data_IF_001600856339
#
_entry.id   IF_001600856339
#
_cell.length_a   1.000
_cell.length_b   1.000
_cell.length_c   1.000
_cell.angle_alpha   90.00
_cell.angle_beta   90.00
_cell.angle_gamma   90.00
#
_symmetry.space_group_name_H-M   'P 1'
#
loop_
_entity.id
_entity.type
_entity.pdbx_description
1 polymer ?
#
# COMPACT_ATOMS: atom_id res chain seq x y z
N UNK A 1 17.59 3.60 -3.36
CA UNK A 1 17.06 2.44 -4.83
C UNK A 1 17.30 1.17 -3.88
N UNK A 2 16.87 0.48 -3.49
CA UNK A 2 17.05 -1.30 -3.50
C UNK A 2 18.06 -1.70 -4.86
N UNK A 3 18.74 -2.91 -4.53
CA UNK A 3 19.33 -3.53 -5.63
C UNK A 3 18.39 -4.70 -6.06
N UNK A 4 18.43 -5.23 -7.87
CA UNK A 4 17.39 -5.75 -8.04
C UNK A 4 17.58 -7.32 -7.49
N UNK A 5 18.53 -7.40 -7.21
CA UNK A 5 19.20 -9.04 -6.13
C UNK A 5 17.98 -8.58 -4.89
N UNK A 6 18.64 -7.98 -4.35
CA UNK A 6 17.72 -7.76 -2.70
C UNK A 6 16.15 -7.73 -2.87
N UNK A 7 15.76 -7.62 -4.22
CA UNK A 7 14.21 -7.10 -4.64
C UNK A 7 14.13 -8.28 -4.67
N UNK A 8 14.40 -9.32 -5.18
CA UNK A 8 14.16 -10.54 -6.07
C UNK A 8 14.18 -11.52 -4.40
N UNK A 9 14.99 -11.50 -3.60
CA UNK A 9 15.44 -11.96 -2.46
C UNK A 9 14.00 -11.76 -1.63
N UNK A 10 13.62 -9.93 -1.68
CA UNK A 10 12.42 -9.84 -0.66
C UNK A 10 11.02 -10.96 -1.02
N UNK A 11 11.28 -10.57 -2.15
CA UNK A 11 10.22 -10.85 -2.93
C UNK A 11 9.85 -12.47 -2.56
N UNK A 12 10.91 -13.56 -3.07
CA UNK A 12 10.79 -14.83 -2.72
C UNK A 12 10.41 -14.82 -1.32
N UNK A 13 10.95 -14.68 -0.19
CA UNK A 13 10.99 -14.51 1.15
C UNK A 13 9.34 -14.41 1.32
N UNK A 14 9.05 -13.60 0.44
CA UNK A 14 7.81 -12.65 1.23
C UNK A 14 6.40 -14.03 0.90
N UNK A 15 6.92 -14.38 -0.37
CA UNK A 15 5.92 -15.24 -1.00
C UNK A 15 5.91 -16.90 -0.79
N UNK A 16 7.03 -17.15 -0.32
CA UNK A 16 7.55 -19.03 0.08
C UNK A 16 7.69 -19.16 1.39
N UNK A 17 8.16 -18.39 2.49
CA UNK A 17 8.18 -18.38 3.86
C UNK A 17 6.90 -17.58 4.70
N UNK A 18 6.72 -18.48 6.00
CA UNK A 18 5.57 -18.17 6.55
C UNK A 18 6.45 -17.09 7.68
N UNK A 19 6.68 -15.98 7.05
CA UNK A 19 7.50 -15.25 7.94
C UNK A 19 6.88 -14.22 8.22
N UNK A 20 6.65 -13.27 9.09
CA UNK A 20 6.42 -11.92 9.57
C UNK A 20 6.76 -10.82 8.93
N UNK A 21 6.53 -9.73 8.66
CA UNK A 21 6.54 -8.39 8.06
C UNK A 21 7.85 -7.77 8.77
N UNK A 22 7.86 -7.98 10.24
CA UNK A 22 8.75 -7.60 10.79
C UNK A 22 9.84 -8.55 10.67
N UNK A 23 10.20 -9.72 10.32
CA UNK A 23 11.22 -10.45 10.48
C UNK A 23 12.00 -9.86 8.75
N UNK A 24 10.91 -9.79 7.85
CA UNK A 24 11.45 -9.63 6.57
C UNK A 24 11.97 -8.04 6.44
N UNK A 25 11.32 -6.94 7.12
CA UNK A 25 11.70 -5.70 7.36
C UNK A 25 13.46 -5.46 7.75
N UNK A 26 13.47 -6.32 9.22
CA UNK A 26 14.86 -6.33 9.53
C UNK A 26 15.87 -7.09 8.85
N UNK A 27 15.82 -8.25 8.10
CA UNK A 27 16.47 -8.96 7.47
C UNK A 27 16.89 -8.17 6.31
N UNK A 28 15.95 -7.16 5.85
CA UNK A 28 16.03 -6.22 4.62
C UNK A 28 17.22 -5.11 4.93
N UNK A 29 16.89 -4.88 6.40
CA UNK A 29 17.41 -3.49 7.11
C UNK A 29 18.94 -4.18 7.06
N UNK A 30 19.49 -4.99 7.38
CA UNK A 30 20.50 -5.90 7.82
C UNK A 30 21.85 -5.15 6.76
N UNK A 31 21.27 -5.59 5.75
CA UNK A 31 22.19 -5.14 4.43
C UNK A 31 22.35 -4.00 3.27
N UNK A 32 20.56 -3.45 3.80
CA UNK A 32 20.67 -2.08 2.87
C UNK A 32 19.72 -1.10 3.90
N UNK A 33 19.71 -0.24 4.36
CA UNK A 33 18.91 0.68 5.27
C UNK A 33 17.69 0.92 4.19
N UNK A 34 16.74 1.02 4.74
CA UNK A 34 15.50 0.78 3.67
C UNK A 34 14.37 0.78 4.93
N UNK A 35 13.63 2.27 4.71
CA UNK A 35 12.95 3.13 5.06
C UNK A 35 11.79 2.43 5.52
N UNK A 36 11.10 2.28 6.18
CA UNK A 36 10.12 1.51 6.54
C UNK A 36 8.72 1.82 6.01
N UNK A 37 8.37 3.27 5.67
CA UNK A 37 7.34 3.42 4.14
C UNK A 37 7.63 2.82 2.83
N UNK A 38 9.06 2.82 2.39
CA UNK A 38 9.57 2.20 1.43
C UNK A 38 9.33 0.47 1.45
N UNK A 39 9.91 0.21 2.77
CA UNK A 39 9.45 -1.41 2.30
C UNK A 39 8.01 -1.82 1.98
N UNK A 40 7.01 -0.91 2.61
CA UNK A 40 5.70 -1.18 2.66
C UNK A 40 5.26 -0.81 1.13
N UNK A 41 5.75 -0.29 0.52
CA UNK A 41 5.17 0.49 -0.90
C UNK A 41 6.45 -0.88 -1.74
N UNK A 42 7.29 -1.75 -1.75
CA UNK A 42 7.77 -2.83 -2.50
C UNK A 42 6.85 -4.26 -2.08
N UNK A 43 6.51 -4.71 -1.00
CA UNK A 43 5.37 -5.50 -0.28
C UNK A 43 4.30 -5.50 -1.29
N UNK A 44 4.07 -4.18 -1.35
CA UNK A 44 2.34 -3.62 -2.20
C UNK A 44 3.20 -4.26 -3.67
N UNK A 45 4.28 -3.64 -4.58
CA UNK A 45 4.51 -3.77 -5.47
C UNK A 45 4.30 -5.41 -6.04
N UNK A 46 5.00 -6.09 -4.81
CA UNK A 46 5.21 -7.45 -4.93
C UNK A 46 3.81 -8.48 -5.12
N UNK A 47 2.78 -7.25 -4.45
CA UNK A 47 1.32 -8.50 -3.89
C UNK A 47 0.46 -7.40 -5.36
N UNK A 48 0.69 -6.41 -5.85
CA UNK A 48 0.34 -6.29 -7.91
C UNK A 48 0.61 -7.33 -8.54
N UNK A 49 2.06 -7.25 -8.79
CA UNK A 49 2.54 -8.73 -10.04
C UNK A 49 2.07 -9.83 -9.26
N UNK A 50 1.69 -10.64 -8.22
CA UNK A 50 1.31 -11.69 -7.63
C UNK A 50 -0.53 -11.70 -8.15
N UNK A 51 -0.98 -10.55 -8.37
CA UNK A 51 -2.81 -10.16 -8.70
C UNK A 51 -3.39 -9.90 -7.40
N UNK A 52 -2.85 -9.88 -6.47
CA UNK A 52 -2.71 -9.66 -5.05
C UNK A 52 -3.41 -7.92 -4.78
N UNK A 53 -4.52 -7.79 -3.64
CA UNK A 53 -4.92 -6.68 -3.36
C UNK A 53 -3.48 -6.18 -2.65
N UNK A 54 -3.33 -4.85 -2.78
CA UNK A 54 -2.29 -3.84 -1.67
C UNK A 54 -2.81 -4.78 0.16
N UNK A 55 -1.32 -4.48 0.47
CA UNK A 55 -1.11 -4.93 1.66
C UNK A 55 -1.60 -3.45 2.48
N UNK A 56 -1.01 -2.08 2.01
CA UNK A 56 -1.29 -1.07 2.60
C UNK A 56 -1.63 -0.25 1.46
N UNK A 57 -3.18 -0.20 1.10
CA UNK A 57 -3.75 1.04 0.31
C UNK A 57 -3.33 2.66 0.88
N UNK A 58 -2.86 3.18 1.00
CA UNK A 58 -3.06 5.04 1.64
C UNK A 58 -4.41 4.98 1.19
N UNK A 59 -5.25 5.36 2.52
CA UNK A 59 -6.71 5.20 2.22
C UNK A 59 -6.77 6.54 1.25
N UNK A 60 -7.06 5.91 -0.34
CA UNK A 60 -7.70 7.13 -0.90
C UNK A 60 -8.35 7.91 -0.21
N UNK A 61 -8.20 8.68 -0.04
CA UNK A 61 -9.26 9.88 0.71
C UNK A 61 -10.58 9.52 -0.47
N UNK A 62 -11.96 8.46 -0.31
CA UNK A 62 -12.90 9.19 -0.97
C UNK A 62 -12.56 9.96 -1.48
N UNK A 63 -12.53 10.63 -2.67
CA UNK A 63 -13.12 11.18 -3.16
C UNK A 63 -14.87 11.37 -3.03
N UNK A 64 -15.69 11.72 -1.73
CA UNK A 64 -17.16 11.60 -2.24
C UNK A 64 -17.58 12.59 -2.96
N UNK A 65 -17.16 12.06 -4.64
CA UNK A 65 -18.51 12.91 -5.03
C UNK A 65 -19.32 13.75 -3.94
N UNK A 66 -18.99 15.27 -4.15
CA UNK A 66 -19.71 16.24 -4.03
C UNK A 66 -20.60 15.87 -5.04
N UNK A 67 -21.68 15.01 -4.81
CA UNK A 67 -23.01 15.39 -5.83
C UNK A 67 -23.28 16.72 -5.40
N UNK A 68 -23.89 17.63 -6.11
CA UNK A 68 -23.78 18.78 -6.11
C UNK A 68 -25.76 18.93 -5.93
N UNK A 69 -26.48 18.16 -5.37
CA UNK A 69 -27.84 18.09 -5.59
C UNK A 69 -27.88 20.13 -5.59
N UNK A 70 -28.41 20.67 -6.07
CA UNK A 70 -29.27 21.70 -6.41
C UNK A 70 -30.72 21.29 -6.25
N UNK A 71 -30.97 21.02 -5.08
CA UNK A 71 -32.71 20.69 -4.74
C UNK A 71 -33.33 21.53 -4.01
N UNK A 72 -34.01 22.41 -5.12
CA UNK A 72 -34.96 23.65 -4.56
C UNK A 72 -35.48 23.41 -3.18
N UNK A 73 -35.52 24.36 -2.05
CA UNK A 73 -36.58 24.20 -1.03
C UNK A 73 -37.83 25.18 -1.59
N UNK A 74 -39.23 24.87 -1.84
CA UNK A 74 -39.78 25.62 -1.76
C UNK A 74 -40.33 26.13 -0.53
N UNK A 75 -39.94 27.63 -0.37
CA UNK A 75 -40.01 28.50 0.99
C UNK A 75 -41.55 28.78 0.61
N UNK A 76 -42.41 27.95 1.81
CA UNK A 76 -43.57 28.32 2.55
C UNK A 76 -43.66 29.51 2.89
N UNK A 77 -44.63 30.37 2.84
CA UNK A 77 -44.90 31.40 3.87
C UNK A 77 -44.43 32.34 3.83
N UNK A 78 -45.40 33.42 3.38
CA UNK A 78 -46.07 34.45 4.36
C UNK A 78 -47.37 34.83 3.63
#
# INVERSE_FOLDING_TARGET
>A
MIPKTQYEILKENYLTKNRTMHSLYVELNKEVFVPKQVFFRLINQIRQEEGLKEFYTKKEKRKSDIITHPDKSPKCYN
#
